data_IF_990122755094
#
_entry.id   IF_990122755094
#
_cell.length_a   1.000
_cell.length_b   1.000
_cell.length_c   1.000
_cell.angle_alpha   90.00
_cell.angle_beta   90.00
_cell.angle_gamma   90.00
#
_symmetry.space_group_name_H-M   'P 1'
#
loop_
_entity.id
_entity.type
_entity.pdbx_description
1 polymer ?
#
# COMPACT_ATOMS: atom_id res chain seq x y z
N UNK A 1 51.94 60.68 36.89
CA UNK A 1 51.96 58.98 36.41
C UNK A 1 51.17 58.42 37.81
N UNK A 2 51.16 58.26 38.85
CA UNK A 2 50.69 57.41 39.76
C UNK A 2 49.37 57.16 39.53
N UNK A 3 48.51 58.24 39.89
CA UNK A 3 47.42 58.59 39.69
C UNK A 3 46.38 58.52 38.32
N UNK A 4 47.33 58.74 37.23
CA UNK A 4 46.76 58.29 36.04
C UNK A 4 46.72 56.19 35.95
N UNK A 5 47.77 55.84 36.36
CA UNK A 5 47.70 54.16 36.12
C UNK A 5 46.49 53.95 36.99
N UNK A 6 46.28 54.09 37.97
CA UNK A 6 45.42 53.79 39.47
C UNK A 6 44.16 53.89 38.46
N UNK A 7 43.27 55.07 37.52
CA UNK A 7 42.00 55.32 36.80
C UNK A 7 41.93 54.15 35.67
N UNK A 8 43.41 53.87 35.08
CA UNK A 8 43.35 52.65 34.37
C UNK A 8 43.11 51.78 34.71
N UNK A 9 43.63 51.21 35.77
CA UNK A 9 43.56 49.72 36.67
C UNK A 9 41.97 49.65 36.76
N UNK A 10 41.17 50.65 37.30
CA UNK A 10 39.91 50.83 37.92
C UNK A 10 39.10 50.31 36.41
N UNK A 11 39.36 51.12 35.41
CA UNK A 11 38.55 51.21 33.98
C UNK A 11 38.89 49.78 33.68
N UNK A 12 39.95 48.90 33.69
CA UNK A 12 40.31 48.01 33.15
C UNK A 12 39.90 46.65 33.97
N UNK A 13 39.76 46.31 35.29
CA UNK A 13 38.86 45.95 36.19
C UNK A 13 37.35 45.96 36.20
N UNK A 14 36.63 47.59 35.43
CA UNK A 14 35.43 48.00 35.03
C UNK A 14 34.77 46.79 34.13
N UNK A 15 35.82 47.32 33.40
CA UNK A 15 36.11 46.57 31.83
C UNK A 15 35.56 44.86 31.72
N UNK A 16 36.57 44.33 32.61
CA UNK A 16 36.66 43.26 32.74
C UNK A 16 35.26 42.54 33.83
N UNK A 17 34.62 43.03 35.00
CA UNK A 17 33.41 42.86 35.28
C UNK A 17 32.32 42.55 34.06
N UNK A 18 32.29 44.02 33.37
CA UNK A 18 31.52 44.23 32.27
C UNK A 18 31.46 42.77 31.61
N UNK A 19 32.69 42.56 31.16
CA UNK A 19 33.06 41.33 30.28
C UNK A 19 32.95 40.21 30.88
N UNK A 20 32.77 40.21 31.90
CA UNK A 20 32.55 39.08 32.80
C UNK A 20 30.50 38.86 32.60
N UNK A 21 30.09 39.44 33.24
CA UNK A 21 28.94 39.74 33.36
C UNK A 21 28.37 39.22 32.02
N UNK A 22 28.60 39.85 31.11
CA UNK A 22 27.88 39.89 29.69
C UNK A 22 28.36 38.09 29.29
N UNK A 23 29.46 37.81 29.27
CA UNK A 23 29.51 36.31 29.03
C UNK A 23 28.97 35.34 30.11
N UNK A 24 28.17 35.74 31.30
CA UNK A 24 27.93 34.49 32.15
C UNK A 24 26.69 34.63 31.51
N UNK A 25 25.82 35.55 31.18
CA UNK A 25 24.06 36.17 31.03
C UNK A 25 24.24 35.56 29.18
N UNK A 26 25.25 35.79 28.64
CA UNK A 26 25.11 34.98 27.02
C UNK A 26 25.23 33.32 27.48
N UNK A 27 25.78 33.26 28.58
CA UNK A 27 26.22 31.56 28.71
C UNK A 27 24.68 30.25 29.07
N UNK A 28 23.98 31.62 29.80
CA UNK A 28 23.00 30.79 30.50
C UNK A 28 21.87 31.13 29.34
N UNK A 29 21.79 32.31 28.54
CA UNK A 29 20.51 32.13 27.83
C UNK A 29 21.10 31.24 26.57
N UNK A 30 22.41 30.90 26.52
CA UNK A 30 22.96 29.33 25.64
C UNK A 30 22.37 28.01 25.82
N UNK A 31 22.65 28.10 27.35
CA UNK A 31 22.01 26.87 28.01
C UNK A 31 20.51 26.65 28.16
N UNK A 32 20.17 27.76 28.21
CA UNK A 32 18.13 28.01 28.62
C UNK A 32 18.01 27.54 27.12
N UNK A 33 18.07 28.40 25.82
CA UNK A 33 17.76 27.41 24.72
C UNK A 33 18.01 26.80 24.25
N UNK A 34 18.94 26.02 24.39
CA UNK A 34 19.69 24.84 23.96
C UNK A 34 18.74 23.42 24.47
N UNK A 35 18.41 23.71 26.05
CA UNK A 35 17.75 22.53 26.47
C UNK A 35 15.87 23.02 26.55
N UNK A 36 15.93 23.31 25.53
CA UNK A 36 14.50 24.28 24.97
C UNK A 36 14.48 23.70 23.54
N UNK A 37 15.50 23.88 22.69
CA UNK A 37 15.47 23.21 21.91
C UNK A 37 15.06 21.92 22.27
N UNK A 38 16.54 21.12 22.76
CA UNK A 38 16.37 19.60 22.86
C UNK A 38 15.39 18.75 23.36
N UNK A 39 14.36 19.61 24.07
CA UNK A 39 13.27 18.98 25.18
C UNK A 39 12.40 18.91 23.83
N UNK A 40 12.03 19.88 22.70
CA UNK A 40 10.93 19.72 21.41
C UNK A 40 11.77 18.84 20.83
N UNK A 41 12.91 18.83 20.13
CA UNK A 41 13.42 17.93 19.49
C UNK A 41 13.52 16.59 20.36
N UNK A 42 13.40 15.74 21.55
CA UNK A 42 13.17 14.93 21.79
C UNK A 42 11.63 14.44 21.60
N UNK A 43 10.75 15.16 22.03
CA UNK A 43 9.32 15.46 22.17
C UNK A 43 9.01 14.82 20.52
N UNK A 44 9.79 15.43 19.70
CA UNK A 44 8.72 15.21 18.05
C UNK A 44 9.71 14.10 17.97
N UNK A 45 10.82 13.47 17.87
CA UNK A 45 11.38 12.23 17.94
C UNK A 45 10.63 11.31 17.71
N UNK A 46 10.40 11.12 19.62
CA UNK A 46 9.61 10.36 20.25
C UNK A 46 8.36 10.15 19.25
N UNK A 47 7.56 11.06 18.72
CA UNK A 47 6.19 10.86 18.25
C UNK A 47 6.69 10.75 16.88
N UNK A 48 7.57 11.12 16.08
CA UNK A 48 7.71 10.60 14.63
C UNK A 48 7.36 9.45 14.30
N UNK A 49 8.56 8.61 15.52
CA UNK A 49 8.49 7.21 14.83
C UNK A 49 7.28 6.41 14.69
N UNK A 50 6.37 6.80 15.98
CA UNK A 50 4.86 6.51 16.07
C UNK A 50 4.14 6.89 14.44
N UNK A 51 4.08 8.22 14.01
CA UNK A 51 3.94 8.63 12.97
C UNK A 51 4.10 7.82 11.75
N UNK A 52 5.51 7.54 11.66
CA UNK A 52 6.05 6.87 10.53
C UNK A 52 5.37 4.91 10.07
N UNK A 53 5.40 4.55 11.26
CA UNK A 53 4.76 2.97 11.48
C UNK A 53 3.30 3.68 10.88
N UNK A 54 2.76 4.41 11.46
CA UNK A 54 1.02 4.37 10.57
C UNK A 54 1.02 5.08 9.41
N UNK A 55 2.01 5.93 9.00
CA UNK A 55 1.82 6.37 7.64
C UNK A 55 2.04 5.31 6.95
N UNK A 56 3.32 4.52 7.26
CA UNK A 56 3.57 2.69 6.77
C UNK A 56 2.08 1.68 6.61
N UNK A 57 1.34 1.79 7.62
CA UNK A 57 0.37 1.09 8.04
C UNK A 57 -0.90 2.00 7.02
N UNK A 58 -0.89 3.08 6.74
CA UNK A 58 -1.76 3.81 5.75
C UNK A 58 -1.55 3.41 4.23
N UNK A 59 -0.30 3.57 3.74
CA UNK A 59 0.55 3.06 2.57
C UNK A 59 -0.01 2.20 2.35
N UNK A 60 0.22 1.02 3.22
CA UNK A 60 -0.55 -0.42 3.19
C UNK A 60 -1.08 -0.79 2.57
N UNK A 61 -2.39 -0.52 3.26
CA UNK A 61 -3.78 -0.33 3.43
C UNK A 61 -4.09 0.52 1.94
N UNK A 62 -3.85 1.10 1.43
CA UNK A 62 -4.17 1.89 0.16
C UNK A 62 -3.56 1.65 -0.73
N UNK A 63 -2.15 0.59 -0.57
CA UNK A 63 -1.69 0.22 -1.81
C UNK A 63 -2.45 -1.42 -1.53
N UNK A 64 -2.92 -1.97 -0.76
CA UNK A 64 -3.70 -2.85 -0.94
C UNK A 64 -5.11 -3.00 -1.92
N UNK A 65 -5.85 -2.19 -1.45
CA UNK A 65 -6.75 -1.47 -1.86
C UNK A 65 -6.56 -1.37 -3.35
N UNK A 66 -5.61 -0.33 -4.06
CA UNK A 66 -5.91 -0.22 -5.13
C UNK A 66 -5.39 -1.34 -6.08
N UNK A 67 -4.63 -2.94 -5.36
CA UNK A 67 -4.96 -3.96 -5.95
C UNK A 67 -5.30 -4.87 -5.82
N UNK A 68 -6.39 -4.76 -5.34
CA UNK A 68 -7.54 -5.51 -5.14
C UNK A 68 -8.90 -4.82 -5.74
N UNK A 69 -8.74 -3.38 -6.10
CA UNK A 69 -9.58 -3.04 -7.37
C UNK A 69 -9.40 -3.48 -8.72
N UNK A 70 -7.84 -3.42 -8.98
CA UNK A 70 -7.45 -3.57 -10.24
C UNK A 70 -8.20 -5.28 -10.56
N UNK A 71 -7.71 -6.11 -9.41
CA UNK A 71 -8.48 -7.08 -9.83
C UNK A 71 -9.80 -7.27 -9.83
N UNK A 72 -10.75 -6.70 -9.35
CA UNK A 72 -11.80 -6.89 -9.48
C UNK A 72 -11.88 -6.16 -11.31
N UNK A 73 -11.99 -5.20 -11.90
CA UNK A 73 -11.69 -4.22 -12.87
C UNK A 73 -11.99 -5.53 -13.71
N UNK A 74 -10.57 -6.29 -13.67
CA UNK A 74 -10.03 -7.31 -14.22
C UNK A 74 -10.67 -8.24 -14.30
N UNK A 75 -11.63 -8.70 -13.35
CA UNK A 75 -12.43 -10.03 -13.43
C UNK A 75 -13.63 -9.46 -13.75
N UNK A 76 -14.16 -8.69 -13.87
CA UNK A 76 -15.49 -7.50 -13.96
C UNK A 76 -15.00 -7.59 -16.06
N UNK A 77 -14.06 -7.38 -16.18
CA UNK A 77 -13.45 -7.26 -17.97
C UNK A 77 -14.43 -8.74 -18.26
N UNK A 78 -13.43 -9.79 -17.76
CA UNK A 78 -13.60 -10.95 -17.98
C UNK A 78 -14.90 -11.70 -18.12
N UNK A 79 -15.68 -11.29 -17.09
CA UNK A 79 -17.14 -11.65 -16.96
C UNK A 79 -18.19 -10.93 -17.82
N UNK A 80 -17.90 -9.69 -18.69
CA UNK A 80 -18.55 -8.41 -19.74
C UNK A 80 -17.97 -9.69 -21.09
N UNK A 81 -17.27 -10.03 -21.36
CA UNK A 81 -16.40 -10.83 -22.33
C UNK A 81 -16.90 -12.00 -22.42
N UNK A 82 -17.11 -12.85 -21.27
CA UNK A 82 -17.75 -14.28 -21.64
C UNK A 82 -19.21 -13.92 -21.53
N UNK A 83 -19.93 -13.12 -20.65
CA UNK A 83 -21.39 -12.99 -20.91
C UNK A 83 -21.61 -12.29 -22.61
N UNK A 84 -20.92 -11.65 -23.24
CA UNK A 84 -21.01 -11.71 -24.39
C UNK A 84 -21.22 -12.88 -25.21
N UNK A 85 -20.07 -13.71 -25.01
CA UNK A 85 -20.13 -14.99 -25.80
C UNK A 85 -21.08 -15.82 -25.93
N UNK A 86 -21.54 -16.25 -24.42
CA UNK A 86 -22.84 -16.42 -24.07
C UNK A 86 -23.72 -16.18 -25.14
N UNK A 87 -24.17 -14.80 -25.32
CA UNK A 87 -25.41 -14.23 -26.06
C UNK A 87 -25.23 -14.69 -27.19
N UNK A 88 -23.84 -14.41 -28.04
CA UNK A 88 -23.82 -14.57 -29.00
C UNK A 88 -24.18 -16.18 -29.43
N UNK A 89 -23.35 -17.36 -28.76
CA UNK A 89 -23.84 -18.45 -28.89
C UNK A 89 -24.84 -19.40 -28.53
N UNK A 90 -25.50 -18.58 -28.06
CA UNK A 90 -27.46 -19.25 -27.76
C UNK A 90 -28.23 -18.37 -28.19
N UNK A 91 -27.85 -17.21 -28.44
CA UNK A 91 -28.74 -16.19 -29.07
C UNK A 91 -30.00 -15.64 -28.01
N UNK A 92 -29.91 -15.62 -27.18
CA UNK A 92 -30.40 -15.10 -25.84
C UNK A 92 -29.65 -15.05 -24.57
N UNK A 93 -30.22 -14.29 -23.83
CA UNK A 93 -29.51 -14.01 -22.65
C UNK A 93 -29.44 -15.09 -21.82
N UNK A 94 -29.88 -16.17 -21.29
CA UNK A 94 -29.31 -17.18 -20.67
C UNK A 94 -29.40 -18.92 -21.78
N UNK A 95 -28.63 -19.69 -21.24
CA UNK A 95 -28.33 -20.91 -21.54
C UNK A 95 -30.01 -21.88 -21.65
N UNK A 96 -30.63 -22.21 -22.42
CA UNK A 96 -31.69 -22.77 -22.16
C UNK A 96 -31.42 -24.63 -21.26
N UNK A 97 -32.67 -24.45 -20.63
CA UNK A 97 -32.76 -25.75 -19.57
C UNK A 97 -32.51 -27.28 -20.11
N UNK A 98 -32.14 -27.43 -21.45
CA UNK A 98 -32.66 -28.40 -22.79
C UNK A 98 -31.28 -29.42 -22.17
N UNK A 99 -31.98 -30.90 -21.51
CA UNK A 99 -30.66 -31.51 -21.00
C UNK A 99 -29.76 -32.34 -22.06
N UNK A 100 -30.46 -32.18 -23.49
CA UNK A 100 -29.78 -33.17 -24.74
C UNK A 100 -29.06 -32.52 -25.63
N UNK A 101 -28.62 -30.87 -25.51
CA UNK A 101 -28.17 -30.12 -26.63
C UNK A 101 -26.62 -28.98 -25.44
N UNK A 102 -26.33 -28.94 -24.84
CA UNK A 102 -25.05 -28.37 -24.31
C UNK A 102 -23.80 -28.38 -25.57
N UNK A 103 -24.30 -27.65 -26.54
CA UNK A 103 -23.01 -27.67 -27.94
C UNK A 103 -21.35 -27.77 -27.02
N UNK A 104 -20.65 -28.31 -27.76
CA UNK A 104 -19.28 -28.51 -27.33
C UNK A 104 -18.62 -26.66 -26.81
N UNK A 105 -18.91 -25.86 -27.59
CA UNK A 105 -18.77 -24.12 -27.49
C UNK A 105 -19.34 -23.18 -26.50
N UNK A 106 -20.67 -24.28 -25.96
CA UNK A 106 -21.28 -23.38 -25.40
C UNK A 106 -20.89 -24.60 -23.56
N UNK A 107 -20.55 -26.18 -23.57
CA UNK A 107 -19.57 -26.43 -22.52
C UNK A 107 -18.46 -25.45 -22.02
N UNK A 108 -17.39 -25.28 -23.12
CA UNK A 108 -16.27 -24.63 -22.48
C UNK A 108 -16.60 -23.28 -22.35
N UNK A 109 -17.86 -22.11 -22.53
CA UNK A 109 -18.10 -21.14 -22.20
C UNK A 109 -18.55 -21.28 -20.49
N UNK A 110 -19.11 -22.38 -20.50
CA UNK A 110 -19.76 -22.68 -18.66
C UNK A 110 -18.60 -23.03 -17.83
N UNK A 111 -17.67 -23.87 -18.48
CA UNK A 111 -16.74 -24.07 -17.85
C UNK A 111 -15.42 -22.77 -17.20
N UNK A 112 -15.43 -21.98 -18.18
CA UNK A 112 -14.78 -20.57 -18.22
C UNK A 112 -15.60 -20.08 -17.05
N UNK A 113 -17.04 -19.68 -17.12
CA UNK A 113 -17.39 -19.35 -16.17
C UNK A 113 -17.61 -19.78 -14.49
N UNK A 114 -17.85 -21.25 -14.44
CA UNK A 114 -17.23 -21.70 -13.43
C UNK A 114 -16.03 -21.53 -12.46
N UNK A 115 -15.43 -21.25 -13.43
CA UNK A 115 -13.65 -20.64 -12.71
C UNK A 115 -13.24 -19.07 -12.35
N UNK A 116 -14.74 -18.20 -13.20
CA UNK A 116 -14.48 -17.08 -12.87
C UNK A 116 -15.57 -16.64 -11.90
N UNK A 117 -16.56 -17.06 -11.44
CA UNK A 117 -17.22 -16.51 -10.58
C UNK A 117 -16.47 -16.93 -9.36
N UNK A 118 -15.87 -17.56 -9.24
CA UNK A 118 -14.95 -17.69 -7.40
C UNK A 118 -14.26 -16.43 -7.38
N UNK A 119 -13.48 -16.20 -8.43
CA UNK A 119 -12.87 -15.48 -8.96
C UNK A 119 -13.62 -14.14 -8.43
N UNK A 120 -14.65 -13.76 -8.89
CA UNK A 120 -15.56 -12.40 -9.15
C UNK A 120 -15.75 -12.15 -7.70
N UNK A 121 -16.61 -13.38 -6.94
CA UNK A 121 -16.78 -13.35 -5.37
C UNK A 121 -15.60 -12.58 -4.84
N UNK A 122 -14.27 -13.79 -4.79
CA UNK A 122 -13.34 -13.21 -3.95
C UNK A 122 -12.81 -11.68 -4.18
N UNK A 123 -12.59 -11.43 -5.47
CA UNK A 123 -11.94 -10.18 -5.54
C UNK A 123 -13.39 -8.95 -5.19
N UNK A 124 -14.19 -9.34 -4.96
CA UNK A 124 -15.57 -8.21 -4.26
C UNK A 124 -15.36 -8.25 -2.87
N UNK A 125 -15.10 -9.11 -2.27
CA UNK A 125 -14.43 -9.59 -0.84
C UNK A 125 -13.54 -8.84 -0.31
N UNK A 126 -12.79 -8.70 -1.28
CA UNK A 126 -11.48 -8.10 -0.60
C UNK A 126 -11.43 -6.43 -0.95
N UNK A 127 -11.83 -6.29 -2.36
CA UNK A 127 -12.24 -4.60 -2.04
C UNK A 127 -12.79 -4.37 -0.85
N UNK A 128 -13.54 -4.81 -0.59
CA UNK A 128 -14.76 -4.66 0.49
C UNK A 128 -13.88 -4.53 1.88
N UNK A 129 -12.85 -5.31 2.05
CA UNK A 129 -12.19 -5.74 3.19
C UNK A 129 -11.13 -4.81 2.96
N UNK A 130 -10.64 -4.53 2.36
CA UNK A 130 -9.67 -3.68 1.92
C UNK A 130 -9.92 -2.41 2.06
N UNK A 131 -11.01 -1.73 1.48
CA UNK A 131 -11.67 -0.24 1.41
C UNK A 131 -11.55 -0.07 3.13
N UNK A 132 -12.51 -0.86 3.94
CA UNK A 132 -13.04 -1.48 5.23
C UNK A 132 -11.48 -0.90 6.17
N UNK A 133 -10.24 -1.66 5.66
CA UNK A 133 -9.22 -1.30 6.14
C UNK A 133 -8.21 -0.10 6.22
N UNK A 134 -8.45 0.18 4.97
CA UNK A 134 -8.55 1.90 4.35
C UNK A 134 -9.16 3.00 5.68
N UNK A 135 -10.40 2.89 5.49
CA UNK A 135 -10.96 3.48 6.15
C UNK A 135 -10.92 3.26 7.64
N UNK A 136 -10.55 2.45 8.34
CA UNK A 136 -10.50 2.44 9.65
C UNK A 136 -8.74 3.17 10.28
N UNK A 137 -8.30 2.66 9.27
CA UNK A 137 -6.88 3.47 8.89
C UNK A 137 -6.86 4.84 9.38
N UNK A 138 -7.60 5.33 8.31
CA UNK A 138 -7.81 6.78 7.97
C UNK A 138 -8.61 7.65 9.48
N UNK A 139 -9.52 6.96 10.17
CA UNK A 139 -10.51 7.12 11.14
C UNK A 139 -9.32 7.25 12.66
N UNK A 140 -8.50 6.94 12.11
CA UNK A 140 -7.02 6.82 13.68
C UNK A 140 -6.35 7.79 13.25
N UNK A 141 -5.91 8.30 12.34
CA UNK A 141 -4.96 9.13 11.48
C UNK A 141 -5.45 10.36 11.69
N UNK A 142 -6.70 10.73 11.71
CA UNK A 142 -7.65 12.38 11.16
C UNK A 142 -6.73 13.20 12.12
N UNK A 143 -6.05 13.14 13.68
CA UNK A 143 -5.74 14.50 14.23
C UNK A 143 -3.99 14.62 14.08
N UNK A 144 -3.87 13.34 13.50
CA UNK A 144 -1.96 13.28 12.90
C UNK A 144 -1.74 14.11 12.28
N UNK A 145 -2.15 14.90 10.57
CA UNK A 145 -1.78 15.74 10.63
C UNK A 145 -2.02 17.38 11.09
N UNK A 146 -2.97 17.64 12.21
CA UNK A 146 -3.09 18.19 12.99
C UNK A 146 -1.90 18.61 13.68
N UNK A 147 -1.78 18.07 14.49
CA UNK A 147 -0.45 17.60 15.70
C UNK A 147 0.88 17.59 14.84
N UNK A 148 1.26 17.67 13.66
CA UNK A 148 2.11 17.63 12.96
C UNK A 148 2.19 18.67 12.55
N UNK A 149 1.35 19.84 12.28
CA UNK A 149 1.73 20.99 11.98
C UNK A 149 2.43 21.80 13.40
N UNK A 150 1.26 21.52 14.24
CA UNK A 150 1.55 22.52 16.03
C UNK A 150 3.55 21.85 16.31
N UNK A 151 3.44 20.41 15.85
CA UNK A 151 5.08 19.92 16.56
C UNK A 151 5.69 20.86 15.15
N UNK A 152 5.86 21.09 13.83
CA UNK A 152 6.20 21.83 13.07
C UNK A 152 6.28 23.22 13.60
N UNK A 153 5.48 24.29 13.97
CA UNK A 153 5.54 25.28 14.33
C UNK A 153 6.93 25.45 15.83
N UNK A 154 6.12 24.39 16.70
CA UNK A 154 6.99 24.24 18.23
C UNK A 154 8.29 23.91 17.73
N UNK A 155 8.93 23.25 16.59
CA UNK A 155 10.12 23.09 15.98
C UNK A 155 10.98 24.41 15.90
N UNK A 156 10.04 24.94 14.51
CA UNK A 156 10.24 26.59 14.05
C UNK A 156 10.93 27.60 15.23
N UNK A 157 9.95 27.71 15.76
CA UNK A 157 10.13 28.53 16.81
C UNK A 157 11.17 28.21 18.11
N UNK A 158 11.57 26.60 18.12
CA UNK A 158 12.98 26.91 19.08
C UNK A 158 14.06 26.78 18.14
N UNK A 159 14.10 26.69 16.89
CA UNK A 159 15.33 26.76 15.63
C UNK A 159 15.32 28.26 15.44
N UNK A 160 14.28 29.24 15.34
CA UNK A 160 14.73 30.25 15.63
C UNK A 160 15.33 31.31 16.44
N UNK A 161 14.87 30.75 18.12
CA UNK A 161 15.16 31.11 19.20
C UNK A 161 16.66 30.93 19.29
N UNK A 162 16.96 29.44 19.48
CA UNK A 162 18.64 28.83 19.66
C UNK A 162 19.41 29.59 18.41
N UNK A 163 18.84 29.48 17.30
CA UNK A 163 19.71 30.28 16.31
C UNK A 163 20.07 31.75 15.97
N UNK A 164 19.59 32.49 17.03
CA UNK A 164 19.74 33.76 17.63
C UNK A 164 20.42 34.08 18.57
N UNK A 165 20.35 33.59 19.45
CA UNK A 165 21.83 33.44 21.32
C UNK A 165 22.89 33.55 20.64
N UNK A 166 23.84 34.49 20.93
CA UNK A 166 25.24 34.42 20.66
C UNK A 166 25.84 33.02 21.23
N UNK A 167 27.05 32.68 20.85
CA UNK A 167 27.52 31.55 21.02
C UNK A 167 28.75 31.80 21.07
N UNK A 168 29.80 31.75 22.89
CA UNK A 168 31.33 31.93 22.55
C UNK A 168 31.67 31.10 21.94
N UNK A 169 32.84 31.06 21.75
CA UNK A 169 34.24 30.10 21.01
C UNK A 169 34.41 28.81 21.35
N UNK A 170 33.68 28.00 22.83
CA UNK A 170 33.83 27.36 22.86
C UNK A 170 32.68 26.44 22.63
N UNK A 171 31.59 27.37 22.80
CA UNK A 171 29.86 26.95 22.57
C UNK A 171 29.53 26.67 20.96
N UNK A 172 30.35 27.13 19.88
CA UNK A 172 30.19 27.33 18.85
C UNK A 172 29.94 25.66 17.96
N UNK A 173 30.75 24.92 17.96
CA UNK A 173 30.59 23.55 17.94
C UNK A 173 29.60 22.92 17.94
N UNK A 174 29.26 23.13 19.73
CA UNK A 174 27.95 22.53 20.01
C UNK A 174 26.74 23.08 18.88
N UNK A 175 26.62 24.30 19.31
CA UNK A 175 25.39 25.38 18.81
C UNK A 175 25.42 24.32 17.36
N UNK A 176 26.32 24.55 16.92
CA UNK A 176 26.36 23.97 14.52
C UNK A 176 25.76 22.24 14.92
N UNK A 177 26.50 21.68 16.25
CA UNK A 177 25.70 20.24 16.19
C UNK A 177 24.06 20.13 16.56
N UNK A 178 24.10 20.92 17.53
CA UNK A 178 22.02 20.99 17.90
C UNK A 178 21.06 21.82 16.78
N UNK A 179 21.72 22.65 16.21
CA UNK A 179 21.17 23.18 15.11
C UNK A 179 21.20 21.96 14.10
N UNK A 180 21.87 21.52 13.38
CA UNK A 180 21.82 20.56 12.56
C UNK A 180 20.65 19.33 13.13
N UNK A 181 21.21 18.68 13.76
CA UNK A 181 20.49 17.61 14.50
C UNK A 181 18.68 18.44 14.47
N UNK A 182 18.20 19.40 14.87
CA UNK A 182 17.14 19.66 14.52
C UNK A 182 16.43 19.96 13.76
N UNK A 183 17.18 20.51 12.64
CA UNK A 183 17.21 20.47 11.29
C UNK A 183 16.50 19.52 11.21
N UNK A 184 17.56 18.48 10.75
CA UNK A 184 17.02 16.92 10.18
C UNK A 184 15.97 16.83 11.14
N UNK A 185 15.77 16.47 12.11
CA UNK A 185 14.32 16.44 12.78
C UNK A 185 13.68 17.07 12.34
N UNK A 186 13.08 18.55 11.63
CA UNK A 186 11.86 19.01 11.24
C UNK A 186 11.63 18.49 9.75
N UNK A 187 12.80 18.53 8.56
CA UNK A 187 12.46 18.11 7.73
C UNK A 187 12.07 16.88 7.42
N UNK A 188 12.89 15.99 8.25
CA UNK A 188 11.83 14.61 8.55
C UNK A 188 10.22 14.65 9.05
N UNK A 189 10.43 15.68 10.13
CA UNK A 189 8.45 15.73 10.03
C UNK A 189 8.03 16.21 8.77
N UNK A 190 8.43 17.54 8.25
CA UNK A 190 8.29 18.06 7.35
C UNK A 190 7.62 17.11 5.87
N UNK A 191 8.84 16.23 5.97
CA UNK A 191 8.35 14.83 4.77
C UNK A 191 7.70 14.01 5.83
N UNK A 192 7.13 13.54 6.67
CA UNK A 192 6.36 12.68 6.84
C UNK A 192 4.69 13.50 6.88
N UNK A 193 4.77 14.64 6.88
CA UNK A 193 3.34 15.47 7.06
C UNK A 193 3.09 15.51 5.66
N UNK A 194 3.79 15.92 4.70
CA UNK A 194 4.04 15.45 3.21
C UNK A 194 3.18 14.50 2.56
N UNK A 195 3.89 13.62 2.90
CA UNK A 195 3.42 11.85 2.82
C UNK A 195 2.35 11.74 3.00
N UNK A 196 1.87 11.99 4.51
CA UNK A 196 0.17 12.11 5.12
C UNK A 196 -0.64 12.69 3.86
N UNK A 197 -0.70 14.03 3.38
CA UNK A 197 -1.02 14.69 2.34
C UNK A 197 -1.21 13.91 1.48
N UNK A 198 -0.49 13.31 0.89
CA UNK A 198 -0.36 12.60 -0.97
C UNK A 198 -1.16 11.88 -0.80
N UNK A 199 -1.06 10.84 0.51
CA UNK A 199 -1.96 9.55 0.36
C UNK A 199 -3.66 10.15 0.53
N UNK A 200 -4.15 11.37 0.98
CA UNK A 200 -5.43 11.81 1.07
C UNK A 200 -6.09 11.48 -0.44
N UNK A 201 -5.37 11.89 -1.53
CA UNK A 201 -5.88 11.75 -2.99
C UNK A 201 -5.80 10.17 -3.61
N UNK A 202 -5.05 9.24 -2.66
CA UNK A 202 -5.31 7.47 -2.99
C UNK A 202 -6.35 7.63 -2.25
N UNK A 203 -6.50 7.68 -0.99
CA UNK A 203 -8.14 7.55 -0.41
C UNK A 203 -8.97 7.63 -1.06
N UNK A 204 -9.52 8.56 -1.37
CA UNK A 204 -9.99 9.38 -2.61
C UNK A 204 -10.38 8.18 -3.46
N UNK A 205 -9.97 7.86 -4.20
CA UNK A 205 -10.09 6.53 -4.87
C UNK A 205 -9.54 5.84 -4.71
N UNK A 206 -9.41 5.12 -3.79
CA UNK A 206 -9.91 3.60 -2.78
C UNK A 206 -11.48 3.99 -2.54
N UNK A 207 -12.15 4.67 -2.12
CA UNK A 207 -13.46 5.03 -1.63
C UNK A 207 -14.35 4.96 -3.36
N UNK A 208 -13.95 5.45 -3.70
CA UNK A 208 -14.53 6.19 -5.50
C UNK A 208 -14.63 4.12 -5.59
N UNK A 209 -13.40 3.81 -6.03
CA UNK A 209 -13.34 2.33 -7.26
C UNK A 209 -14.28 1.26 -5.77
N UNK A 210 -13.75 0.86 -4.66
CA UNK A 210 -14.50 -0.44 -3.60
C UNK A 210 -16.26 -0.13 -3.79
N UNK A 211 -16.51 0.80 -3.84
CA UNK A 211 -18.20 1.15 -4.08
C UNK A 211 -18.76 1.20 -5.49
N UNK A 212 -17.97 1.44 -5.94
CA UNK A 212 -18.45 0.64 -7.72
C UNK A 212 -18.00 -0.31 -8.34
N UNK A 213 -16.38 -0.73 -8.26
CA UNK A 213 -15.80 -2.03 -8.68
C UNK A 213 -16.29 -3.15 -8.31
N UNK A 214 -16.25 -3.65 -6.72
CA UNK A 214 -16.87 -4.09 -6.15
C UNK A 214 -18.26 -4.67 -5.91
N UNK A 215 -19.00 -4.06 -6.02
CA UNK A 215 -20.23 -3.84 -6.19
C UNK A 215 -20.54 -4.65 -7.60
N UNK A 216 -19.84 -3.90 -8.38
CA UNK A 216 -20.16 -4.25 -9.77
C UNK A 216 -19.61 -5.85 -10.66
N UNK A 217 -18.57 -6.19 -9.47
CA UNK A 217 -18.08 -7.49 -9.88
C UNK A 217 -18.99 -8.59 -9.19
N UNK A 218 -19.68 -8.21 -7.77
CA UNK A 218 -20.77 -9.33 -7.58
C UNK A 218 -22.13 -9.11 -8.39
N UNK A 219 -22.55 -7.77 -8.92
CA UNK A 219 -23.47 -7.82 -9.78
C UNK A 219 -22.79 -8.67 -10.88
N UNK A 220 -22.06 -8.53 -11.69
CA UNK A 220 -21.32 -9.53 -12.56
C UNK A 220 -21.65 -10.99 -12.44
N UNK A 221 -20.77 -11.24 -11.25
CA UNK A 221 -21.06 -12.76 -10.81
C UNK A 221 -22.02 -12.97 -11.18
N UNK A 222 -23.41 -12.46 -10.28
CA UNK A 222 -25.00 -12.80 -10.01
C UNK A 222 -25.74 -12.81 -11.62
N UNK A 223 -25.11 -12.00 -12.40
CA UNK A 223 -25.63 -12.01 -13.89
C UNK A 223 -25.08 -13.43 -14.86
N UNK A 224 -23.75 -13.42 -14.38
CA UNK A 224 -23.10 -14.86 -15.31
C UNK A 224 -23.72 -16.06 -14.16
N UNK A 225 -23.89 -16.43 -13.35
CA UNK A 225 -24.45 -17.59 -12.55
C UNK A 225 -25.82 -17.21 -13.25
N UNK A 226 -26.57 -16.46 -12.97
CA UNK A 226 -27.89 -16.42 -13.92
C UNK A 226 -27.98 -16.57 -15.13
N UNK A 227 -27.22 -16.26 -16.06
CA UNK A 227 -26.52 -16.69 -17.80
C UNK A 227 -26.48 -17.94 -17.85
N UNK A 228 -26.17 -18.83 -16.69
CA UNK A 228 -25.29 -20.47 -16.58
C UNK A 228 -26.26 -21.29 -15.97
N UNK A 229 -27.07 -20.99 -15.57
CA UNK A 229 -28.51 -21.43 -14.61
C UNK A 229 -27.23 -22.66 -13.51
N UNK A 230 -27.79 -23.29 -13.59
CA UNK A 230 -27.82 -25.00 -13.00
C UNK A 230 -26.26 -26.16 -13.73
N UNK A 231 -26.18 -25.43 -15.47
CA UNK A 231 -25.42 -26.29 -15.50
C UNK A 231 -23.99 -26.59 -15.79
N UNK A 232 -23.76 -26.29 -14.12
CA UNK A 232 -22.43 -26.30 -13.52
C UNK A 232 -22.01 -27.89 -13.59
N UNK A 233 -22.85 -28.55 -12.90
CA UNK A 233 -22.60 -30.10 -12.84
C UNK A 233 -22.79 -31.09 -14.08
N UNK A 234 -24.07 -30.38 -14.89
CA UNK A 234 -23.95 -31.15 -16.11
C UNK A 234 -22.67 -31.18 -16.86
N UNK A 235 -21.86 -29.95 -17.16
CA UNK A 235 -20.60 -29.30 -17.82
C UNK A 235 -19.24 -30.12 -17.16
N UNK A 236 -19.16 -30.08 -15.77
CA UNK A 236 -18.40 -31.05 -15.00
C UNK A 236 -18.30 -32.58 -15.47
N UNK A 237 -19.42 -33.13 -15.46
CA UNK A 237 -20.07 -34.41 -15.99
C UNK A 237 -19.76 -35.08 -17.54
N UNK A 238 -19.82 -33.84 -18.56
CA UNK A 238 -19.48 -33.95 -19.89
C UNK A 238 -17.80 -33.70 -20.37
N UNK A 239 -17.22 -33.48 -19.55
CA UNK A 239 -15.87 -32.76 -19.56
C UNK A 239 -15.34 -34.30 -18.80
N UNK A 240 -15.40 -34.67 -17.69
CA UNK A 240 -15.07 -35.82 -17.30
C UNK A 240 -15.35 -37.04 -18.35
N UNK A 241 -16.00 -37.06 -19.08
CA UNK A 241 -17.14 -38.71 -19.85
C UNK A 241 -15.37 -37.95 -21.13
N UNK A 242 -15.40 -36.66 -21.19
CA UNK A 242 -14.81 -36.63 -22.75
C UNK A 242 -13.58 -36.65 -22.20
N UNK A 243 -13.00 -36.68 -20.99
CA UNK A 243 -11.68 -36.87 -20.73
C UNK A 243 -11.15 -38.74 -20.55
N UNK A 244 -11.68 -39.19 -20.24
CA UNK A 244 -11.93 -40.17 -20.01
C UNK A 244 -11.95 -41.36 -21.69
N UNK A 245 -13.09 -40.39 -22.06
CA UNK A 245 -13.06 -41.17 -23.81
C UNK A 245 -11.90 -40.73 -24.57
N UNK A 246 -10.76 -39.85 -24.22
CA UNK A 246 -9.65 -39.67 -24.81
C UNK A 246 -8.22 -40.30 -24.53
N UNK A 247 -8.45 -40.38 -23.20
CA UNK A 247 -7.92 -41.51 -22.23
C UNK A 247 -8.03 -42.83 -22.93
N UNK A 248 -9.38 -43.61 -22.90
CA UNK A 248 -9.54 -44.96 -23.58
C UNK A 248 -9.20 -45.21 -24.91
N UNK A 249 -9.49 -43.35 -26.21
CA UNK A 249 -8.70 -43.98 -27.12
C UNK A 249 -7.46 -43.83 -27.34
N UNK A 250 -6.72 -43.02 -26.07
CA UNK A 250 -4.79 -42.99 -26.30
C UNK A 250 -4.69 -44.57 -26.25
N UNK A 251 -4.92 -45.24 -25.45
CA UNK A 251 -4.79 -46.40 -24.30
C UNK A 251 -5.13 -47.52 -25.63
N UNK A 252 -6.05 -47.32 -26.03
CA UNK A 252 -6.49 -48.75 -27.57
C UNK A 252 -5.41 -47.98 -28.66
N UNK A 253 -5.04 -46.69 -28.95
CA UNK A 253 -3.83 -46.30 -30.13
C UNK A 253 -2.73 -47.11 -29.32
N UNK A 254 -2.05 -46.83 -28.23
CA UNK A 254 -0.85 -47.45 -27.61
C UNK A 254 -0.87 -49.07 -27.70
N UNK A 255 -2.03 -49.59 -27.33
CA UNK A 255 -2.61 -51.18 -27.24
C UNK A 255 -2.43 -51.53 -29.04
N UNK A 256 -3.05 -50.77 -29.77
CA UNK A 256 -2.81 -51.10 -31.31
C UNK A 256 -1.40 -51.08 -31.82
N UNK A 257 -0.44 -50.14 -31.46
CA UNK A 257 1.13 -50.31 -31.80
C UNK A 257 1.87 -51.28 -31.31
N UNK A 258 1.09 -51.95 -29.92
CA UNK A 258 2.10 -52.55 -29.29
C UNK A 258 1.86 -54.26 -29.96
N UNK A 259 0.56 -54.56 -30.58
CA UNK A 259 0.09 -55.69 -31.40
C UNK A 259 1.25 -55.21 -32.62
N UNK A 260 1.08 -54.26 -33.43
CA UNK A 260 1.97 -54.01 -34.62
C UNK A 260 3.09 -54.53 -34.38
N UNK A 261 3.97 -53.65 -32.87
CA UNK A 261 4.97 -53.87 -32.82
C UNK A 261 5.24 -55.23 -32.65
N UNK A 262 4.82 -56.20 -31.89
CA UNK A 262 5.07 -57.16 -31.48
C UNK A 262 4.75 -58.44 -32.55
N UNK A 263 3.99 -57.88 -33.67
CA UNK A 263 4.06 -59.34 -35.29
C UNK A 263 5.15 -58.11 -35.95
N UNK A 264 5.76 -57.81 -35.95
CA UNK A 264 6.89 -56.40 -36.61
C UNK A 264 7.97 -58.01 -35.88
N UNK A 265 8.07 -57.40 -34.91
CA UNK A 265 9.28 -58.99 -33.85
C UNK A 265 9.00 -59.83 -34.18
N UNK A 266 7.98 -60.64 -34.28
CA UNK A 266 7.89 -61.75 -34.99
C UNK A 266 7.97 -62.35 -36.09
N UNK A 267 8.27 -61.55 -37.22
CA UNK A 267 8.50 -61.25 -38.45
C UNK A 267 9.66 -61.59 -38.80
N UNK A 268 10.90 -60.47 -38.01
CA UNK A 268 12.02 -60.03 -37.91
C UNK A 268 12.39 -61.61 -37.24
N UNK A 269 12.21 -63.11 -36.32
CA UNK A 269 12.57 -63.58 -36.01
C UNK A 269 12.06 -65.07 -36.14
N UNK A 270 11.44 -64.91 -38.17
CA UNK A 270 11.15 -66.31 -38.66
C UNK A 270 11.38 -65.86 -40.19
N UNK A 271 12.04 -65.17 -40.28
CA UNK A 271 12.13 -64.09 -41.90
C UNK A 271 13.70 -64.21 -42.10
#
# INVERSE_FOLDING_TARGET
MFVQLRRVVYLLVVLQCCLYVVSAADAQEFEQARNRLQAVVNEVVSRSAVREKWLEERRSALEACETDYKEAEAVVNEIKILMAAIKEKVKGETIPDAPSRLQEEVVELVSRAIEIIPRAEKASTNCDASYKKALNTERLLKLIPEGMEEDLQELKKALTTFGSVSASEENKDIKEKELRFAYATYYKLFNISQDFTSLDAKLLGCNIFAKMNGKEADDAKNKLTAMIGNHGETVKQLQQRKEQAKKAYRERQEAAQRRRNMERRKWLRWG
#
